data_IF_576644392689
#
_entry.id   IF_576644392689
#
_cell.length_a   1.000
_cell.length_b   1.000
_cell.length_c   1.000
_cell.angle_alpha   90.00
_cell.angle_beta   90.00
_cell.angle_gamma   90.00
#
_symmetry.space_group_name_H-M   'P 1'
#
loop_
_entity.id
_entity.type
_entity.pdbx_description
1 polymer ?
#
# COMPACT_ATOMS: atom_id res chain seq x y z
N UNK A 1 -12.14 3.34 -38.35
CA UNK A 1 -12.20 2.90 -36.42
C UNK A 1 -11.56 3.08 -36.02
N UNK A 2 -11.18 4.51 -35.60
CA UNK A 2 -9.92 4.60 -34.34
C UNK A 2 -10.18 3.86 -33.11
N UNK A 3 -9.73 3.20 -32.50
CA UNK A 3 -9.74 2.69 -30.89
C UNK A 3 -9.59 3.16 -29.78
N UNK A 4 -10.56 4.69 -29.41
CA UNK A 4 -10.32 5.50 -28.48
C UNK A 4 -9.73 4.72 -27.16
N UNK A 5 -8.82 4.67 -26.86
CA UNK A 5 -7.83 3.87 -25.56
C UNK A 5 -9.02 4.47 -24.80
N UNK A 6 -9.73 3.94 -23.46
CA UNK A 6 -10.35 4.67 -22.42
C UNK A 6 -9.42 4.95 -21.48
N UNK A 7 -9.50 6.55 -21.04
CA UNK A 7 -8.40 6.94 -20.18
C UNK A 7 -8.66 6.77 -19.09
N UNK A 8 -9.15 5.72 -18.55
CA UNK A 8 -9.62 5.23 -16.95
C UNK A 8 -8.60 4.45 -16.25
N UNK A 9 -7.70 3.20 -17.20
CA UNK A 9 -6.67 2.62 -16.82
C UNK A 9 -5.50 2.95 -17.41
N UNK A 10 -4.59 2.50 -16.56
CA UNK A 10 -2.67 2.89 -16.95
C UNK A 10 -2.55 1.89 -17.94
N UNK A 11 -1.88 2.00 -18.90
CA UNK A 11 -1.39 1.25 -19.88
C UNK A 11 -0.53 0.17 -19.18
N UNK A 12 -0.73 -1.14 -19.73
CA UNK A 12 -0.19 -2.45 -19.07
C UNK A 12 1.82 -2.35 -18.87
N UNK A 13 2.28 -2.02 -19.93
CA UNK A 13 4.02 -1.42 -20.01
C UNK A 13 3.91 -0.36 -18.75
N UNK A 14 3.26 0.69 -18.73
CA UNK A 14 3.26 1.37 -17.63
C UNK A 14 3.44 1.12 -15.86
N UNK A 15 1.98 0.03 -15.81
CA UNK A 15 1.54 -0.89 -14.43
C UNK A 15 3.43 -1.39 -14.58
N UNK A 16 3.63 -2.30 -15.49
CA UNK A 16 4.80 -3.41 -15.49
C UNK A 16 5.73 -2.55 -14.47
N UNK A 17 6.42 -1.68 -16.00
CA UNK A 17 7.69 -0.50 -15.39
C UNK A 17 7.48 -0.07 -14.08
N UNK A 18 6.26 -0.06 -13.44
CA UNK A 18 6.19 0.81 -11.92
C UNK A 18 6.41 -0.13 -11.26
N UNK A 19 5.83 -1.37 -11.34
CA UNK A 19 5.77 -2.59 -10.51
C UNK A 19 7.68 -3.23 -10.44
N UNK A 20 8.22 -3.11 -11.40
CA UNK A 20 9.80 -3.34 -11.43
C UNK A 20 10.50 -2.47 -10.72
N UNK A 21 9.98 -0.79 -10.88
CA UNK A 21 10.78 0.42 -10.12
C UNK A 21 10.45 0.65 -8.95
N UNK A 22 9.66 -0.63 -8.31
CA UNK A 22 8.79 -0.64 -6.81
C UNK A 22 9.62 -1.68 -6.55
N UNK A 23 10.23 -2.80 -7.05
CA UNK A 23 10.51 -4.26 -6.88
C UNK A 23 11.81 -4.10 -6.63
N UNK A 24 12.85 -2.92 -7.75
CA UNK A 24 13.73 -2.59 -7.54
C UNK A 24 14.20 -1.47 -6.24
N UNK A 25 13.21 -1.07 -5.52
CA UNK A 25 13.66 -0.06 -4.57
C UNK A 25 13.05 -0.44 -3.26
N UNK A 26 12.41 -1.53 -2.99
CA UNK A 26 12.70 -2.30 -1.93
C UNK A 26 13.80 -3.22 -1.49
N UNK A 27 13.81 -3.03 0.48
CA UNK A 27 15.19 -3.87 0.67
C UNK A 27 15.09 -4.75 -0.16
N UNK A 28 16.73 -5.30 -0.39
CA UNK A 28 16.85 -6.81 -0.82
C UNK A 28 16.98 -8.20 -0.38
N UNK A 29 16.50 -8.47 1.12
CA UNK A 29 15.90 -8.73 2.22
C UNK A 29 14.52 -9.13 1.92
N UNK A 30 13.70 -8.17 1.07
CA UNK A 30 12.32 -8.54 0.47
C UNK A 30 12.51 -8.59 -0.94
N UNK A 31 13.64 -8.77 -1.51
CA UNK A 31 13.65 -9.54 -3.08
C UNK A 31 13.97 -11.32 -3.05
N UNK A 32 14.92 -11.19 -2.23
CA UNK A 32 15.41 -12.63 -2.48
C UNK A 32 14.61 -13.81 -1.77
N UNK A 33 13.09 -13.85 -1.17
CA UNK A 33 12.50 -15.07 -0.53
C UNK A 33 11.39 -15.89 -1.12
N UNK A 34 11.24 -15.14 -2.49
CA UNK A 34 9.90 -15.17 -3.38
C UNK A 34 8.65 -14.59 -2.18
N UNK A 35 9.14 -13.27 -1.28
CA UNK A 35 7.86 -12.73 -0.69
C UNK A 35 7.31 -12.00 -1.62
N UNK A 36 7.93 -11.22 -3.14
CA UNK A 36 6.52 -10.60 -4.02
C UNK A 36 5.96 -12.09 -5.00
N UNK A 37 6.22 -13.43 -4.59
CA UNK A 37 5.23 -14.00 -5.87
C UNK A 37 4.06 -15.34 -4.42
N UNK A 38 4.14 -14.66 -3.38
CA UNK A 38 3.68 -15.69 -2.43
C UNK A 38 2.71 -15.02 -1.02
N UNK A 39 2.81 -13.46 -1.15
CA UNK A 39 2.10 -13.29 -0.18
C UNK A 39 0.48 -13.59 -0.34
N UNK A 40 -0.07 -14.42 0.27
CA UNK A 40 -1.82 -15.09 0.63
C UNK A 40 -2.12 -14.51 1.42
N UNK A 41 -2.01 -13.40 2.71
CA UNK A 41 -2.44 -12.89 3.29
C UNK A 41 -1.57 -12.23 4.61
N UNK A 42 -2.53 -11.17 5.17
CA UNK A 42 -1.36 -10.65 6.27
C UNK A 42 -1.28 -11.31 7.98
N UNK A 43 0.29 -11.21 7.61
CA UNK A 43 0.46 -12.04 9.09
C UNK A 43 0.00 -10.63 10.63
N UNK A 44 -0.37 -11.24 12.02
CA UNK A 44 -0.29 -10.25 12.50
C UNK A 44 1.13 -9.87 13.45
N UNK A 45 1.84 -9.00 13.98
CA UNK A 45 3.07 -8.57 14.29
C UNK A 45 2.73 -8.01 15.24
N UNK A 46 2.28 -8.26 16.30
CA UNK A 46 2.31 -7.53 17.54
C UNK A 46 1.43 -6.12 17.50
N UNK A 47 1.01 -6.15 16.55
CA UNK A 47 -0.29 -4.69 16.49
C UNK A 47 -1.49 -5.46 17.22
N UNK A 48 -2.38 -4.02 17.38
CA UNK A 48 -3.84 -3.97 18.31
C UNK A 48 -4.64 -4.75 17.20
N UNK A 49 -5.91 -5.41 17.46
CA UNK A 49 -6.50 -6.27 16.57
C UNK A 49 -6.82 -5.54 15.64
N UNK A 50 -7.46 -4.39 15.93
CA UNK A 50 -8.57 -2.77 15.17
C UNK A 50 -7.20 -2.60 13.87
N UNK A 51 -6.09 -2.73 14.39
CA UNK A 51 -4.85 -2.53 13.16
C UNK A 51 -4.87 -3.94 12.30
N UNK A 52 -4.83 -5.14 12.66
CA UNK A 52 -4.60 -6.50 12.16
C UNK A 52 -6.03 -6.25 10.98
N UNK A 53 -6.96 -6.20 11.91
CA UNK A 53 -8.15 -6.03 10.88
C UNK A 53 -8.47 -5.01 9.51
N UNK A 54 -7.83 -3.98 9.66
CA UNK A 54 -7.74 -3.15 8.75
C UNK A 54 -6.74 -3.39 7.82
N UNK A 55 -5.74 -4.18 8.19
CA UNK A 55 -4.72 -4.36 6.87
C UNK A 55 -5.07 -5.71 6.23
N UNK A 56 -5.78 -6.42 7.16
CA UNK A 56 -5.84 -7.61 6.51
C UNK A 56 -7.51 -7.34 5.40
N UNK A 57 -8.10 -6.47 5.41
CA UNK A 57 -9.64 -5.74 4.68
C UNK A 57 -8.52 -4.89 3.56
N UNK A 58 -8.01 -4.32 3.89
CA UNK A 58 -6.91 -3.52 2.74
C UNK A 58 -6.63 -4.46 1.63
N UNK A 59 -5.44 -5.58 1.91
CA UNK A 59 -4.83 -6.47 1.49
C UNK A 59 -6.27 -6.89 1.11
N UNK A 60 -7.34 -7.89 1.20
CA UNK A 60 -8.44 -8.79 0.92
C UNK A 60 -8.61 -8.05 -0.53
N UNK A 61 -9.17 -6.48 0.10
CA UNK A 61 -9.97 -5.41 -1.04
C UNK A 61 -9.30 -5.53 -2.74
N UNK A 62 -7.62 -5.06 -1.93
CA UNK A 62 -6.70 -5.16 -2.92
C UNK A 62 -6.83 -6.49 -4.51
N UNK A 63 -6.45 -7.91 -3.78
CA UNK A 63 -6.16 -8.98 -3.60
C UNK A 63 -7.29 -9.57 -4.58
N UNK A 64 -8.80 -9.02 -4.01
CA UNK A 64 -9.84 -9.40 -4.66
C UNK A 64 -10.42 -8.59 -6.50
N UNK A 65 -8.93 -7.43 -6.25
CA UNK A 65 -9.17 -6.88 -7.85
C UNK A 65 -7.65 -7.48 -8.83
N UNK A 66 -6.83 -8.11 -7.96
CA UNK A 66 -5.81 -8.77 -8.82
C UNK A 66 -4.56 -8.21 -8.50
N UNK A 67 -4.51 -7.34 -7.54
CA UNK A 67 -3.76 -6.19 -7.24
C UNK A 67 -2.13 -7.22 -6.48
N UNK A 68 -0.80 -6.95 -7.32
CA UNK A 68 0.12 -7.27 -6.42
C UNK A 68 0.04 -6.40 -5.32
N UNK A 69 0.44 -7.39 -4.02
CA UNK A 69 0.48 -6.60 -3.37
C UNK A 69 1.65 -7.11 -2.02
N UNK A 70 1.68 -5.78 -1.27
CA UNK A 70 3.33 -6.18 -0.30
C UNK A 70 2.85 -5.68 1.09
N UNK A 71 2.86 -6.38 2.11
CA UNK A 71 2.71 -5.90 3.52
C UNK A 71 3.89 -5.71 3.93
N UNK A 72 4.18 -4.99 5.38
CA UNK A 72 5.03 -4.82 6.30
C UNK A 72 6.61 -4.78 5.41
N UNK A 73 6.62 -4.43 4.72
CA UNK A 73 7.80 -4.63 3.69
C UNK A 73 8.65 -2.84 4.05
N UNK A 74 10.05 -3.69 4.41
CA UNK A 74 10.70 -2.74 4.33
C UNK A 74 11.31 -1.91 3.14
N UNK A 75 11.55 -1.02 3.54
CA UNK A 75 11.88 0.20 2.55
C UNK A 75 13.32 0.61 2.56
N UNK A 76 13.64 1.51 2.20
CA UNK A 76 15.19 2.47 2.28
C UNK A 76 15.45 2.87 3.76
N UNK A 77 16.26 2.81 4.29
CA UNK A 77 16.63 3.69 5.37
C UNK A 77 15.69 2.79 6.65
N UNK A 78 15.54 1.08 6.49
CA UNK A 78 14.66 0.12 7.94
C UNK A 78 13.26 0.45 7.91
N UNK A 79 12.32 1.62 7.23
CA UNK A 79 11.40 1.77 7.17
C UNK A 79 10.47 1.05 6.80
N UNK A 80 9.39 0.64 7.69
CA UNK A 80 7.92 -0.46 7.12
C UNK A 80 7.46 0.24 6.89
N UNK A 81 6.64 -0.50 5.77
CA UNK A 81 5.07 0.15 5.24
C UNK A 81 4.23 -1.04 5.06
N UNK A 82 2.82 -0.38 6.21
CA UNK A 82 1.94 -1.71 6.11
C UNK A 82 1.20 -2.36 5.20
N UNK A 83 0.99 -1.25 4.13
CA UNK A 83 0.64 -2.26 2.85
C UNK A 83 0.68 -0.94 1.59
N UNK A 84 1.62 -1.93 0.67
CA UNK A 84 2.05 -1.52 -0.50
C UNK A 84 1.35 -1.92 -1.94
N UNK A 85 0.67 -1.03 -2.55
CA UNK A 85 0.08 -1.82 -4.00
C UNK A 85 1.14 -1.78 -5.22
N UNK A 86 1.26 -2.47 -5.91
CA UNK A 86 2.37 -2.26 -6.77
C UNK A 86 1.59 -1.92 -7.68
N UNK A 87 0.23 -2.54 -7.89
CA UNK A 87 -0.13 -2.08 -9.08
C UNK A 87 -0.47 -0.49 -9.57
N UNK A 88 -1.08 0.37 -8.67
CA UNK A 88 -1.47 1.70 -8.21
C UNK A 88 -0.25 2.56 -7.70
N UNK A 89 1.42 1.75 -7.11
CA UNK A 89 1.93 2.61 -6.53
C UNK A 89 1.79 3.39 -5.28
N UNK A 90 0.19 3.21 -4.66
CA UNK A 90 -0.16 3.55 -3.15
C UNK A 90 0.29 2.82 -1.89
N UNK A 91 0.52 3.41 -0.91
CA UNK A 91 0.77 3.04 0.33
C UNK A 91 -0.16 3.46 1.30
N UNK A 92 -0.72 1.92 1.65
CA UNK A 92 -1.82 2.21 3.02
C UNK A 92 -0.97 2.22 4.70
N UNK A 93 -1.13 3.16 4.86
CA UNK A 93 -0.31 3.40 6.30
C UNK A 93 -1.37 3.38 7.56
N UNK A 94 -1.62 2.82 8.37
CA UNK A 94 -2.23 2.39 8.99
C UNK A 94 -1.94 2.86 11.01
N UNK A 95 -2.02 4.35 11.01
CA UNK A 95 -1.90 5.29 12.25
C UNK A 95 -2.75 6.23 13.08
N UNK A 96 -2.51 5.36 14.38
CA UNK A 96 -3.48 5.97 15.10
C UNK A 96 -3.07 7.53 15.87
N UNK A 97 -3.31 8.61 15.76
CA UNK A 97 -3.43 10.09 16.35
C UNK A 97 -2.33 10.37 15.20
N UNK A 98 -2.21 10.50 14.43
CA UNK A 98 -1.53 11.33 13.18
C UNK A 98 -1.07 12.88 12.87
N UNK A 99 -0.11 12.97 14.00
CA UNK A 99 0.03 14.31 14.26
C UNK A 99 0.47 14.96 12.41
N UNK A 100 0.30 16.29 12.49
CA UNK A 100 0.50 17.18 11.19
C UNK A 100 2.27 16.87 10.94
N UNK A 101 2.71 17.36 12.13
CA UNK A 101 4.47 17.04 11.99
C UNK A 101 4.62 15.35 11.45
N UNK A 102 4.04 14.55 12.27
CA UNK A 102 4.50 12.65 11.58
C UNK A 102 4.22 12.79 10.10
N UNK A 103 3.04 13.16 9.81
CA UNK A 103 2.22 12.88 8.38
C UNK A 103 3.15 13.61 7.80
N UNK A 104 3.73 14.99 7.75
CA UNK A 104 4.64 15.67 6.85
C UNK A 104 6.36 15.09 7.11
N UNK A 105 6.69 14.19 7.86
CA UNK A 105 8.13 13.45 8.35
C UNK A 105 7.82 12.26 7.21
N UNK A 106 6.48 11.58 7.63
CA UNK A 106 6.32 10.60 6.73
C UNK A 106 6.52 10.89 4.88
N UNK A 107 5.41 11.55 4.37
CA UNK A 107 5.39 11.62 3.38
C UNK A 107 6.94 12.15 2.95
N UNK A 108 7.67 13.21 3.55
CA UNK A 108 9.02 13.54 3.22
C UNK A 108 9.41 12.32 3.37
N UNK A 109 9.70 11.40 3.90
CA UNK A 109 10.49 10.00 3.83
C UNK A 109 9.68 8.95 2.55
N UNK A 110 8.88 9.04 2.69
CA UNK A 110 8.01 7.80 1.71
C UNK A 110 8.62 8.40 0.13
N UNK A 111 7.99 9.95 -0.09
CA UNK A 111 7.82 10.29 -1.84
C UNK A 111 9.33 11.12 -1.81
N UNK A 112 10.28 11.01 -1.06
CA UNK A 112 11.60 11.41 -1.69
C UNK A 112 11.89 11.50 -2.97
N UNK A 113 11.67 12.84 -3.77
CA UNK A 113 12.14 12.24 -5.20
C UNK A 113 13.77 12.01 -5.48
N UNK A 114 14.52 12.59 -4.63
CA UNK A 114 16.04 12.07 -4.72
C UNK A 114 16.10 10.09 -4.38
N UNK A 115 15.04 9.61 -4.11
CA UNK A 115 15.27 8.49 -4.03
C UNK A 115 14.24 7.59 -5.18
N UNK A 116 14.87 6.37 -5.18
CA UNK A 116 14.14 5.08 -6.17
C UNK A 116 13.15 4.39 -5.54
N UNK A 117 12.63 4.38 -4.21
CA UNK A 117 11.39 4.23 -3.70
C UNK A 117 10.58 5.75 -3.64
N UNK A 118 10.68 6.98 -3.28
CA UNK A 118 10.07 8.12 -3.89
C UNK A 118 9.54 8.43 -5.07
N UNK A 119 10.49 8.18 -5.80
CA UNK A 119 10.01 8.55 -7.61
C UNK A 119 9.03 7.01 -7.89
N UNK A 120 8.98 6.39 -7.69
CA UNK A 120 8.17 4.63 -7.67
C UNK A 120 6.72 5.11 -6.96
N UNK A 121 6.72 5.57 -5.96
CA UNK A 121 5.45 5.69 -5.31
C UNK A 121 4.31 6.93 -5.37
N UNK A 122 3.23 7.04 -5.95
CA UNK A 122 2.29 7.67 -6.77
C UNK A 122 2.02 9.20 -5.27
N UNK A 123 1.14 7.69 -4.19
CA UNK A 123 0.61 9.00 -2.88
C UNK A 123 0.21 7.62 -1.94
N UNK A 124 0.35 8.33 -0.79
CA UNK A 124 0.00 7.37 0.76
C UNK A 124 -1.54 8.23 1.37
N UNK A 125 -2.36 6.99 1.48
CA UNK A 125 -3.31 6.78 2.25
C UNK A 125 -3.22 6.69 3.75
N UNK A 126 -3.42 7.43 4.50
CA UNK A 126 -3.38 7.12 5.91
C UNK A 126 -4.70 7.22 6.61
N UNK A 127 -4.46 5.56 7.67
CA UNK A 127 -6.23 5.14 7.92
C UNK A 127 -6.22 5.31 9.44
N UNK A 128 -6.81 5.96 10.01
CA UNK A 128 -6.47 5.77 11.74
C UNK A 128 -7.31 5.33 12.35
N UNK A 129 -7.05 3.76 12.88
CA UNK A 129 -8.08 2.83 13.33
C UNK A 129 -9.37 3.79 14.29
N UNK A 130 -8.94 5.17 14.66
CA UNK A 130 -10.26 5.07 15.86
C UNK A 130 -11.38 6.07 14.97
N UNK A 131 -11.29 6.44 14.00
CA UNK A 131 -11.99 7.33 12.89
C UNK A 131 -12.95 5.83 12.47
N UNK A 132 -12.64 4.77 12.35
CA UNK A 132 -13.41 3.62 12.05
C UNK A 132 -14.10 2.75 12.75
N UNK A 133 -15.24 2.22 12.89
CA UNK A 133 -16.02 1.15 13.11
C UNK A 133 -15.77 0.30 13.81
N UNK A 134 -15.86 -0.15 15.12
CA UNK A 134 -15.83 -1.57 15.65
C UNK A 134 -16.40 -3.02 15.28
N UNK A 135 -17.51 -2.39 14.70
CA UNK A 135 -18.05 -4.05 13.92
C UNK A 135 -17.23 -4.21 12.68
N UNK A 136 -17.00 -5.49 12.72
CA UNK A 136 -16.17 -5.51 11.64
C UNK A 136 -17.01 -5.79 9.67
N UNK A 137 -18.04 -5.68 10.21
CA UNK A 137 -18.53 -5.74 8.52
C UNK A 137 -18.88 -4.47 8.12
N UNK A 138 -19.21 -3.47 9.14
CA UNK A 138 -19.06 -1.53 9.15
C UNK A 138 -17.84 -1.12 8.71
N UNK A 139 -16.51 -1.85 9.83
CA UNK A 139 -15.16 -1.67 8.63
C UNK A 139 -14.84 -1.75 7.73
N UNK A 140 -15.10 -2.89 7.37
CA UNK A 140 -15.39 -4.06 6.14
C UNK A 140 -15.67 -2.86 5.07
N UNK A 141 -17.02 -1.87 4.95
CA UNK A 141 -17.86 -1.63 4.24
C UNK A 141 -16.75 0.10 4.25
N UNK A 142 -16.62 0.86 5.67
CA UNK A 142 -15.96 1.66 5.77
C UNK A 142 -14.39 1.30 4.93
N UNK A 143 -13.59 0.48 5.09
CA UNK A 143 -12.50 0.36 4.21
C UNK A 143 -12.78 0.66 2.64
N UNK A 144 -13.12 -0.23 2.51
CA UNK A 144 -13.85 -0.54 0.63
C UNK A 144 -13.93 1.22 0.28
N UNK A 145 -14.88 1.93 0.96
CA UNK A 145 -14.96 3.60 0.56
C UNK A 145 -13.86 4.19 0.53
N UNK A 146 -12.91 3.90 1.06
CA UNK A 146 -11.65 4.42 1.66
C UNK A 146 -10.60 3.86 0.25
N UNK A 147 -10.68 3.01 0.00
CA UNK A 147 -9.97 2.39 -1.65
C UNK A 147 -10.65 2.81 -2.99
N UNK A 148 -11.80 3.17 -2.82
CA UNK A 148 -12.52 3.17 -4.24
C UNK A 148 -12.24 4.56 -4.15
N UNK A 149 -12.24 5.78 -4.00
CA UNK A 149 -11.60 7.20 -3.99
C UNK A 149 -10.67 7.38 -4.97
#
# INVERSE_FOLDING_TARGET
MLGLSDPTYPNKKDVERRRQKIKSAVSPENRGNGYWREQRGVKRHGDRWKHFLIKASVFQFLSDQGHEILTEVEIHEGYKVDVLDAETALIYEIETGLTKKTRRSKLKRYLDPETDFGRAVEDIVFIDPEDLPDGIHELKDEIEAYLTY
#
